data_IF_271543747629
#
_entry.id   IF_271543747629
#
_cell.length_a   1.000
_cell.length_b   1.000
_cell.length_c   1.000
_cell.angle_alpha   90.00
_cell.angle_beta   90.00
_cell.angle_gamma   90.00
#
_symmetry.space_group_name_H-M   'P 1'
#
loop_
_entity.id
_entity.type
_entity.pdbx_description
1 polymer ?
#
# COMPACT_ATOMS: atom_id res chain seq x y z
N UNK A 1 26.17 12.27 -13.44
CA UNK A 1 25.92 10.60 -13.97
C UNK A 1 24.70 11.29 -13.65
N UNK A 2 23.68 11.02 -14.43
CA UNK A 2 22.15 11.20 -14.39
C UNK A 2 21.83 9.95 -15.82
N UNK A 3 20.94 9.56 -15.39
CA UNK A 3 20.33 8.47 -16.07
C UNK A 3 18.97 8.33 -15.30
N UNK A 4 18.27 9.21 -15.09
CA UNK A 4 16.93 9.40 -14.07
C UNK A 4 15.99 9.43 -15.30
N UNK A 5 15.21 8.35 -15.86
CA UNK A 5 14.70 8.58 -16.97
C UNK A 5 12.53 8.57 -16.13
N UNK A 6 11.68 9.02 -16.29
CA UNK A 6 10.38 9.10 -16.34
C UNK A 6 9.87 8.59 -17.30
N UNK A 7 8.82 7.33 -16.84
CA UNK A 7 7.52 7.03 -17.68
C UNK A 7 6.23 7.14 -17.01
N UNK A 8 5.42 7.75 -18.13
CA UNK A 8 4.15 8.52 -18.01
C UNK A 8 3.12 7.34 -18.62
N UNK A 9 2.03 6.96 -18.04
CA UNK A 9 0.80 6.45 -19.00
C UNK A 9 -0.47 6.69 -18.27
N UNK A 10 -1.45 7.37 -19.24
CA UNK A 10 -2.68 7.56 -19.30
C UNK A 10 -3.58 6.20 -18.86
N UNK A 11 -4.15 5.97 -17.94
CA UNK A 11 -5.01 4.60 -17.25
C UNK A 11 -5.88 5.57 -17.45
N UNK A 12 -7.10 4.80 -18.22
CA UNK A 12 -8.54 4.97 -18.24
C UNK A 12 -9.29 3.76 -17.74
N UNK A 13 -9.93 3.69 -16.59
CA UNK A 13 -10.81 2.86 -15.74
C UNK A 13 -10.23 1.40 -15.34
N UNK A 14 -9.28 2.14 -13.93
CA UNK A 14 -8.54 0.82 -13.42
C UNK A 14 -9.74 0.23 -12.78
N UNK A 15 -10.03 -1.13 -14.07
CA UNK A 15 -10.90 -2.13 -13.69
C UNK A 15 -10.46 -3.18 -12.39
N UNK A 16 -11.61 -2.78 -11.41
CA UNK A 16 -11.35 -3.81 -10.26
C UNK A 16 -10.31 -3.84 -9.14
N UNK A 17 -9.38 -2.86 -9.19
CA UNK A 17 -8.55 -2.63 -8.43
C UNK A 17 -9.32 -1.75 -6.38
N UNK A 18 -9.08 -2.63 -5.75
CA UNK A 18 -9.80 -2.11 -4.47
C UNK A 18 -8.22 -0.81 -3.82
N UNK A 19 -6.77 -1.58 -3.84
CA UNK A 19 -5.29 -0.81 -3.47
C UNK A 19 -4.40 -1.52 -3.75
N UNK A 20 -3.32 -0.28 -4.15
CA UNK A 20 -2.31 -0.54 -3.97
C UNK A 20 -1.47 0.19 -3.09
N UNK A 21 -0.74 -0.75 -2.57
CA UNK A 21 0.00 -0.71 -1.12
C UNK A 21 1.80 -0.54 -1.47
N UNK A 22 2.46 -0.03 -1.58
CA UNK A 22 3.77 0.06 -1.21
C UNK A 22 3.65 0.25 0.42
N UNK A 23 4.98 -1.19 0.39
CA UNK A 23 5.50 -1.69 2.27
C UNK A 23 6.81 -0.95 1.70
N UNK A 24 7.17 -0.22 3.10
CA UNK A 24 9.05 -0.18 3.39
C UNK A 24 9.68 -0.02 3.96
N UNK A 25 10.47 -0.90 4.26
CA UNK A 25 11.27 -1.33 5.34
C UNK A 25 12.26 0.23 5.77
N UNK A 26 12.83 0.24 6.85
CA UNK A 26 13.83 1.16 6.92
C UNK A 26 15.19 -0.13 7.89
N UNK A 27 16.39 0.67 7.65
CA UNK A 27 17.72 0.06 7.92
C UNK A 27 17.80 1.02 9.53
N UNK A 28 18.43 0.42 10.61
CA UNK A 28 18.75 1.17 11.30
C UNK A 28 18.92 2.63 11.22
N UNK A 29 19.74 3.13 10.09
CA UNK A 29 19.82 4.63 10.06
C UNK A 29 18.78 5.29 9.12
N UNK A 30 17.25 4.68 9.45
CA UNK A 30 16.18 5.43 8.99
C UNK A 30 16.17 5.58 7.53
N UNK A 31 16.95 5.15 6.45
CA UNK A 31 17.07 4.89 4.91
C UNK A 31 16.28 3.58 4.68
N UNK A 32 15.47 3.54 3.60
CA UNK A 32 15.12 3.07 3.12
C UNK A 32 16.00 1.82 2.06
N UNK A 33 15.69 0.06 3.20
CA UNK A 33 16.15 -1.04 2.51
C UNK A 33 16.03 -1.72 1.76
N UNK A 34 14.58 -1.98 2.03
CA UNK A 34 13.31 -2.82 1.41
C UNK A 34 12.24 -2.19 0.79
N UNK A 35 11.75 -1.76 -0.66
CA UNK A 35 10.30 -1.72 -0.99
C UNK A 35 9.84 -2.53 -1.63
N UNK A 36 8.10 -2.78 -1.80
CA UNK A 36 7.78 -3.69 -2.11
C UNK A 36 6.25 -3.14 -2.87
N UNK A 37 5.71 -3.58 -3.47
CA UNK A 37 4.31 -3.15 -4.46
C UNK A 37 3.36 -4.12 -4.27
N UNK A 38 2.31 -4.20 -3.81
CA UNK A 38 1.29 -5.26 -4.21
C UNK A 38 0.00 -4.63 -4.27
N UNK A 39 -1.14 -5.20 -4.97
CA UNK A 39 -2.16 -4.68 -5.71
C UNK A 39 -3.15 -5.69 -5.28
N UNK A 40 -3.89 -5.23 -4.90
CA UNK A 40 -5.49 -6.21 -4.37
C UNK A 40 -6.70 -5.86 -5.31
N UNK A 41 -7.70 -6.87 -5.96
CA UNK A 41 -8.39 -7.12 -6.35
C UNK A 41 -9.65 -5.90 -5.50
N UNK A 42 -10.82 -5.73 -6.16
CA UNK A 42 -11.96 -5.71 -5.76
C UNK A 42 -13.17 -6.38 -5.60
N UNK A 43 -12.19 -7.61 -4.62
CA UNK A 43 -12.65 -9.16 -4.01
C UNK A 43 -13.25 -8.88 -2.87
N UNK A 44 -14.46 -9.45 -1.96
CA UNK A 44 -13.96 -9.87 -0.74
C UNK A 44 -13.08 -10.38 -0.33
N UNK A 45 -12.11 -11.30 -0.94
CA UNK A 45 -10.97 -12.28 -0.64
C UNK A 45 -9.81 -10.86 -0.84
N UNK A 46 -9.86 -10.14 -1.85
CA UNK A 46 -8.29 -9.24 -1.62
C UNK A 46 -8.88 -8.23 -0.56
N UNK A 47 -9.97 -7.80 0.09
CA UNK A 47 -10.01 -6.96 0.75
C UNK A 47 -9.66 -7.58 2.24
N UNK A 48 -9.87 -8.69 2.45
CA UNK A 48 -9.60 -9.49 3.97
C UNK A 48 -7.90 -9.49 3.88
N UNK A 49 -7.82 -9.83 2.28
CA UNK A 49 -6.01 -9.77 2.43
C UNK A 49 -5.46 -8.50 2.98
N UNK A 50 -6.12 -7.52 2.46
CA UNK A 50 -5.29 -6.30 2.36
C UNK A 50 -5.23 -6.20 4.25
N UNK A 51 -6.39 -5.95 5.01
CA UNK A 51 -6.58 -5.95 6.00
C UNK A 51 -5.54 -6.46 6.86
N UNK A 52 -5.40 -7.90 6.48
CA UNK A 52 -4.32 -8.84 7.11
C UNK A 52 -2.86 -8.38 7.46
N UNK A 53 -2.66 -7.79 5.72
CA UNK A 53 -1.12 -7.56 4.69
C UNK A 53 -0.87 -6.00 5.82
N UNK A 54 -1.68 -5.53 5.86
CA UNK A 54 -1.38 -4.44 6.45
C UNK A 54 -1.08 -4.25 7.95
N UNK A 55 -2.23 -4.84 8.97
CA UNK A 55 -1.71 -5.06 10.03
C UNK A 55 -0.37 -6.39 10.49
N UNK A 56 -0.30 -6.84 9.82
CA UNK A 56 0.72 -7.85 9.93
C UNK A 56 2.63 -6.56 9.51
N UNK A 57 2.07 -5.94 8.13
CA UNK A 57 3.34 -4.98 8.18
C UNK A 57 3.61 -3.85 9.44
N UNK A 58 2.41 -3.33 9.69
CA UNK A 58 2.72 -2.04 10.97
C UNK A 58 3.25 -2.88 11.93
N UNK A 59 2.58 -4.25 12.48
CA UNK A 59 3.15 -4.71 13.72
C UNK A 59 4.73 -5.12 13.41
N UNK A 60 5.13 -5.40 12.24
CA UNK A 60 6.15 -5.91 11.98
C UNK A 60 7.39 -4.40 11.58
N UNK A 61 6.84 -3.16 12.22
CA UNK A 61 7.54 -2.27 11.51
C UNK A 61 8.20 -1.37 10.05
N UNK A 62 7.03 -2.00 9.21
CA UNK A 62 6.91 -1.91 8.01
C UNK A 62 5.87 -1.03 7.41
N UNK A 63 6.31 0.82 7.38
CA UNK A 63 5.86 1.78 6.51
C UNK A 63 4.41 1.23 5.49
N UNK A 64 3.40 1.67 5.44
CA UNK A 64 2.65 1.52 4.53
C UNK A 64 2.33 2.29 3.69
N UNK A 65 2.39 2.80 2.77
CA UNK A 65 1.59 3.69 1.95
C UNK A 65 0.15 3.14 0.98
N UNK A 66 -0.84 3.84 0.99
CA UNK A 66 -2.49 2.60 0.32
C UNK A 66 -2.86 3.73 -0.59
N UNK A 67 -2.96 3.20 -1.91
CA UNK A 67 -3.43 4.21 -2.75
C UNK A 67 -4.98 3.24 -3.06
N UNK A 68 -5.88 3.75 -2.81
CA UNK A 68 -7.54 2.92 -2.92
C UNK A 68 -8.22 3.81 -3.45
N UNK A 69 -9.21 3.06 -4.44
CA UNK A 69 -10.21 3.80 -4.92
C UNK A 69 -11.44 3.85 -4.06
N UNK A 70 -11.33 3.54 -2.56
CA UNK A 70 -12.21 4.21 -1.76
C UNK A 70 -11.37 4.84 -0.50
N UNK A 71 -12.18 5.84 0.27
CA UNK A 71 -11.75 6.03 2.01
C UNK A 71 -11.42 5.33 2.36
N UNK A 72 -10.39 5.63 3.50
CA UNK A 72 -10.11 4.61 4.53
C UNK A 72 -11.25 4.00 5.86
N UNK A 73 -12.60 5.23 6.00
CA UNK A 73 -13.32 4.63 6.91
C UNK A 73 -14.33 3.22 5.84
N UNK A 74 -13.64 2.91 4.50
CA UNK A 74 -14.32 1.31 4.33
C UNK A 74 -13.22 0.69 4.98
N UNK A 75 -12.43 0.88 5.50
CA UNK A 75 -11.41 -0.34 5.69
C UNK A 75 -11.37 -0.38 7.14
N UNK A 76 -11.85 -1.42 8.21
CA UNK A 76 -11.91 -0.95 9.70
C UNK A 76 -10.53 -1.10 10.30
N UNK A 77 -9.51 -1.90 10.04
CA UNK A 77 -8.36 -2.47 10.34
C UNK A 77 -7.53 -1.39 9.52
N UNK A 78 -7.59 -0.62 8.79
CA UNK A 78 -7.02 0.62 7.92
C UNK A 78 -7.02 2.00 9.00
N UNK A 79 -8.49 2.19 9.03
CA UNK A 79 -9.19 2.86 9.88
C UNK A 79 -8.52 3.19 11.35
N UNK A 80 -8.12 2.06 12.05
CA UNK A 80 -7.34 2.09 13.48
C UNK A 80 -6.52 2.24 13.37
N UNK A 81 -5.44 2.15 12.45
CA UNK A 81 -4.27 2.90 12.69
C UNK A 81 -4.09 3.97 12.43
N UNK A 82 -4.96 5.04 11.42
CA UNK A 82 -5.02 6.29 11.03
C UNK A 82 -6.06 7.03 11.93
N UNK A 83 -6.82 6.79 13.34
CA UNK A 83 -7.34 7.47 13.72
C UNK A 83 -6.15 7.36 15.19
N UNK A 84 -5.13 7.61 15.38
CA UNK A 84 -4.02 7.39 16.19
C UNK A 84 -3.19 9.20 16.32
#
# INVERSE_FOLDING_TARGET
>A
MELTTITYYKVSGVASKLAVVRYTAYNPDGLPEAICEDSYQDTPEDFCRLEADIETALNGGIDTSIMSAYEADFSPVILRYLAI
#
